data_IF_004811337398
#
_entry.id   IF_004811337398
#
_cell.length_a   1.000
_cell.length_b   1.000
_cell.length_c   1.000
_cell.angle_alpha   90.00
_cell.angle_beta   90.00
_cell.angle_gamma   90.00
#
_symmetry.space_group_name_H-M   'P 1'
#
loop_
_entity.id
_entity.type
_entity.pdbx_description
1 polymer ?
#
# COMPACT_ATOMS: atom_id res chain seq x y z
N UNK A 1 -0.23 13.53 -30.62
CA UNK A 1 1.04 13.03 -29.35
C UNK A 1 0.07 13.44 -27.95
N UNK A 2 -0.94 14.31 -27.94
CA UNK A 2 -1.55 14.84 -26.86
C UNK A 2 -2.26 13.84 -25.92
N UNK A 3 -3.11 13.46 -27.13
CA UNK A 3 -4.32 12.36 -26.78
C UNK A 3 -3.37 11.00 -26.70
N UNK A 4 -2.50 10.28 -27.34
CA UNK A 4 -2.33 9.40 -26.56
C UNK A 4 -1.49 9.09 -25.62
N UNK A 5 -0.68 10.28 -25.13
CA UNK A 5 0.04 10.27 -23.88
C UNK A 5 -1.11 10.31 -22.54
N UNK A 6 -2.40 10.96 -22.77
CA UNK A 6 -3.17 10.83 -22.06
C UNK A 6 -4.39 10.00 -22.12
N UNK A 7 -4.07 9.41 -23.16
CA UNK A 7 -4.57 7.80 -23.51
C UNK A 7 -3.83 6.69 -22.50
N UNK A 8 -2.79 6.42 -22.98
CA UNK A 8 -1.59 5.37 -21.94
C UNK A 8 -1.52 5.80 -20.43
N UNK A 9 -1.78 7.33 -19.60
CA UNK A 9 -1.62 7.75 -18.79
C UNK A 9 -2.88 7.24 -17.95
N UNK A 10 -3.94 7.12 -18.61
CA UNK A 10 -5.29 6.75 -18.12
C UNK A 10 -5.49 4.98 -17.72
N UNK A 11 -4.78 4.41 -19.31
CA UNK A 11 -4.48 3.46 -18.62
C UNK A 11 -3.80 2.57 -17.95
N UNK A 12 -2.82 3.28 -17.19
CA UNK A 12 -1.60 2.75 -16.44
C UNK A 12 -2.33 3.15 -14.97
N UNK A 13 -3.11 4.26 -14.69
CA UNK A 13 -4.32 4.79 -13.66
C UNK A 13 -4.86 3.53 -13.38
N UNK A 14 -5.80 3.43 -14.18
CA UNK A 14 -6.87 2.32 -14.26
C UNK A 14 -6.00 0.86 -13.89
N UNK A 15 -4.72 0.55 -14.16
CA UNK A 15 -4.21 -1.04 -13.72
C UNK A 15 -3.36 -0.73 -12.55
N UNK A 16 -3.40 0.53 -11.84
CA UNK A 16 -3.16 0.71 -10.75
C UNK A 16 -3.80 0.10 -10.03
N UNK A 17 -5.18 0.78 -10.00
CA UNK A 17 -6.70 0.73 -9.34
C UNK A 17 -7.13 -0.73 -9.33
N UNK A 18 -6.42 -1.18 -10.59
CA UNK A 18 -6.98 -3.37 -10.18
C UNK A 18 -6.01 -3.63 -9.41
N UNK A 19 -4.42 -3.26 -9.62
CA UNK A 19 -3.62 -3.84 -8.62
C UNK A 19 -3.79 -3.48 -7.04
N UNK A 20 -4.52 -2.07 -6.65
CA UNK A 20 -4.88 -2.17 -5.56
C UNK A 20 -5.84 -3.42 -5.24
N UNK A 21 -7.04 -3.49 -6.08
CA UNK A 21 -8.28 -4.23 -5.77
C UNK A 21 -7.71 -5.55 -5.45
N UNK A 22 -6.78 -6.58 -6.13
CA UNK A 22 -6.10 -7.26 -6.09
C UNK A 22 -5.24 -7.95 -4.49
N UNK A 23 -4.69 -6.53 -4.15
CA UNK A 23 -3.63 -6.32 -2.94
C UNK A 23 -5.09 -6.10 -1.85
N UNK A 24 -6.12 -5.75 -1.72
CA UNK A 24 -6.78 -5.38 -1.22
C UNK A 24 -7.34 -6.99 -1.06
N UNK A 25 -8.02 -7.69 -1.70
CA UNK A 25 -8.68 -9.33 -1.88
C UNK A 25 -7.57 -9.97 -1.03
N UNK A 26 -6.12 -10.12 -1.35
CA UNK A 26 -5.28 -10.86 -0.66
C UNK A 26 -5.28 -10.43 0.98
N UNK A 27 -5.23 -9.63 1.25
CA UNK A 27 -4.83 -9.05 2.40
C UNK A 27 -6.24 -9.16 3.77
N UNK A 28 -7.52 -9.18 2.84
CA UNK A 28 -9.05 -10.01 3.99
C UNK A 28 -9.10 -10.97 4.08
N UNK A 29 -7.96 -11.87 3.64
CA UNK A 29 -8.07 -13.37 4.10
C UNK A 29 -7.57 -13.62 5.20
N UNK A 30 -8.18 -13.80 6.59
CA UNK A 30 -8.28 -14.17 7.74
C UNK A 30 -6.77 -14.96 8.02
N UNK A 31 -6.36 -15.24 7.53
CA UNK A 31 -4.92 -16.15 7.42
C UNK A 31 -3.33 -15.05 7.56
N UNK A 32 -4.18 -14.25 6.94
CA UNK A 32 -2.90 -13.14 6.55
C UNK A 32 -3.10 -11.92 7.80
N UNK A 33 -4.43 -11.73 7.64
CA UNK A 33 -4.89 -10.48 8.77
C UNK A 33 -4.21 -11.33 10.33
N UNK A 34 -4.98 -13.05 10.11
CA UNK A 34 -3.96 -13.09 12.01
C UNK A 34 -2.27 -12.88 11.97
N UNK A 35 -1.33 -13.00 10.59
CA UNK A 35 0.01 -13.31 10.59
C UNK A 35 0.02 -11.83 11.03
N UNK A 36 -0.99 -10.84 10.35
CA UNK A 36 -0.40 -9.67 10.70
C UNK A 36 -0.43 -9.04 12.18
N UNK A 37 -1.67 -9.41 12.75
CA UNK A 37 -2.27 -9.00 14.11
C UNK A 37 -1.15 -9.56 14.99
N UNK A 38 -0.42 -10.96 15.13
CA UNK A 38 0.00 -11.30 15.28
C UNK A 38 1.33 -10.98 15.70
N UNK A 39 1.74 -10.08 14.78
CA UNK A 39 3.19 -9.50 14.59
C UNK A 39 3.11 -8.34 15.19
N UNK A 40 1.80 -7.49 15.04
CA UNK A 40 1.99 -5.99 15.33
C UNK A 40 0.75 -5.70 16.36
N UNK A 41 0.16 -6.64 17.08
CA UNK A 41 -1.10 -6.45 17.78
C UNK A 41 -0.55 -6.47 19.47
N UNK A 42 -0.56 -6.05 20.35
CA UNK A 42 0.14 -6.07 21.70
C UNK A 42 -0.55 -7.53 22.07
N UNK A 43 -2.06 -6.98 22.17
CA UNK A 43 -3.10 -8.46 22.46
C UNK A 43 -3.47 -9.50 22.02
N UNK A 44 -2.16 -9.97 21.07
CA UNK A 44 -2.23 -10.77 20.12
C UNK A 44 -1.29 -11.80 20.41
N UNK A 45 -0.08 -11.47 21.19
CA UNK A 45 1.37 -11.77 21.60
C UNK A 45 1.37 -13.05 22.06
N UNK A 46 0.71 -13.44 22.51
CA UNK A 46 -0.02 -15.10 23.33
C UNK A 46 -0.81 -15.87 22.57
N UNK A 47 -1.30 -15.24 21.74
CA UNK A 47 -2.46 -16.44 20.57
C UNK A 47 -1.73 -16.54 19.63
N UNK A 48 -2.08 -18.02 19.38
CA UNK A 48 -2.44 -18.95 18.35
C UNK A 48 -2.67 -17.98 17.15
N UNK A 49 -2.43 -18.07 16.03
CA UNK A 49 -2.88 -18.03 14.62
C UNK A 49 -4.47 -18.44 14.72
N UNK A 50 -4.26 -19.69 14.94
CA UNK A 50 -5.62 -20.12 14.89
C UNK A 50 -6.68 -19.93 15.69
N UNK A 51 -6.25 -19.37 17.04
CA UNK A 51 -7.34 -18.44 18.13
C UNK A 51 -6.96 -17.08 17.34
N UNK A 52 -6.34 -16.05 16.94
CA UNK A 52 -6.49 -14.76 16.40
C UNK A 52 -7.34 -15.35 14.72
N UNK A 53 -6.86 -15.85 14.49
CA UNK A 53 -8.49 -16.18 12.93
C UNK A 53 -9.72 -16.61 13.37
N UNK A 54 -10.53 -17.51 14.44
CA UNK A 54 -11.10 -17.46 15.08
C UNK A 54 -12.14 -16.60 15.95
N UNK A 55 -11.34 -15.37 16.46
CA UNK A 55 -11.11 -14.38 16.79
C UNK A 55 -12.17 -12.96 15.76
N UNK A 56 -11.87 -13.11 14.64
CA UNK A 56 -12.11 -12.03 13.58
C UNK A 56 -13.48 -11.92 12.98
N UNK A 57 -14.04 -11.32 13.11
CA UNK A 57 -15.59 -11.50 13.28
C UNK A 57 -15.78 -11.55 11.61
N UNK A 58 -16.59 -12.53 11.08
CA UNK A 58 -16.76 -12.63 9.73
C UNK A 58 -18.28 -11.40 9.65
N UNK A 59 -18.42 -10.92 8.52
CA UNK A 59 -19.96 -10.91 8.48
C UNK A 59 -20.06 -12.15 7.71
N UNK A 60 -21.46 -12.83 8.36
CA UNK A 60 -22.21 -13.81 8.30
C UNK A 60 -22.64 -14.12 6.67
N UNK A 61 -22.41 -13.47 5.56
CA UNK A 61 -22.86 -13.82 4.36
C UNK A 61 -21.18 -14.65 3.64
N UNK A 62 -20.23 -14.44 4.29
CA UNK A 62 -18.73 -14.75 3.68
C UNK A 62 -18.63 -16.50 4.31
N UNK A 63 -18.91 -17.38 3.71
CA UNK A 63 -18.65 -18.89 3.61
C UNK A 63 -17.13 -18.88 2.73
N UNK A 64 -16.49 -17.96 2.24
CA UNK A 64 -15.05 -18.20 1.65
C UNK A 64 -13.86 -17.90 2.65
N UNK A 65 -13.96 -17.18 4.02
CA UNK A 65 -12.76 -17.66 4.55
C UNK A 65 -12.17 -15.78 4.49
N UNK A 66 -12.33 -15.37 3.49
CA UNK A 66 -12.21 -13.76 2.96
C UNK A 66 -12.80 -12.82 3.92
N UNK A 67 -12.90 -11.77 4.60
CA UNK A 67 -13.65 -10.39 4.64
C UNK A 67 -14.09 -9.72 3.33
N UNK A 68 -14.86 -9.93 3.13
CA UNK A 68 -14.81 -8.66 2.23
C UNK A 68 -14.82 -6.91 3.06
N UNK A 69 -13.81 -6.96 2.25
CA UNK A 69 -13.41 -4.85 2.19
C UNK A 69 -14.95 -4.51 1.42
N UNK A 70 -15.62 -3.58 2.46
CA UNK A 70 -16.88 -3.25 1.72
C UNK A 70 -15.69 -1.59 2.11
N UNK A 71 -16.02 -0.91 0.87
CA UNK A 71 -15.81 0.59 0.89
C UNK A 71 -16.42 1.14 1.93
N UNK A 72 -16.55 0.96 3.08
CA UNK A 72 -17.60 1.48 3.92
C UNK A 72 -16.84 2.95 4.33
N UNK A 73 -18.03 3.98 3.82
CA UNK A 73 -17.78 5.51 3.78
C UNK A 73 -18.54 5.90 4.91
N UNK A 74 -17.48 6.22 6.07
CA UNK A 74 -17.73 7.22 6.64
C UNK A 74 -17.65 8.93 6.74
N UNK A 75 -18.58 9.39 6.82
CA UNK A 75 -18.69 10.97 6.88
C UNK A 75 -18.39 10.79 8.19
N UNK A 76 -17.81 12.46 8.09
CA UNK A 76 -16.85 13.48 8.75
C UNK A 76 -17.82 14.45 9.76
N UNK A 77 -18.15 15.30 10.68
CA UNK A 77 -19.22 16.00 10.71
C UNK A 77 -19.49 17.03 9.88
N UNK A 78 -18.51 17.27 8.85
CA UNK A 78 -18.05 18.33 7.78
C UNK A 78 -18.42 17.83 6.52
N UNK A 79 -18.84 16.82 6.52
CA UNK A 79 -18.93 15.85 5.12
C UNK A 79 -17.82 15.53 4.21
N UNK A 80 -16.80 15.17 4.96
CA UNK A 80 -15.40 14.44 4.31
C UNK A 80 -15.90 13.07 3.95
N UNK A 81 -15.81 12.21 3.56
CA UNK A 81 -15.94 10.79 3.27
C UNK A 81 -14.44 10.12 3.86
N UNK A 82 -14.47 9.37 4.53
CA UNK A 82 -13.37 8.46 4.66
C UNK A 82 -13.57 6.98 3.77
N UNK A 83 -12.80 6.68 3.52
CA UNK A 83 -12.94 5.21 2.87
C UNK A 83 -11.80 4.46 3.16
N UNK A 84 -12.22 3.01 4.12
CA UNK A 84 -11.42 2.05 4.17
C UNK A 84 -11.18 0.93 3.36
N UNK A 85 -10.06 0.54 3.05
CA UNK A 85 -9.95 -0.55 2.59
C UNK A 85 -10.27 -2.32 2.92
N UNK A 86 -10.08 -2.22 4.34
CA UNK A 86 -10.88 -2.98 4.94
C UNK A 86 -10.75 -2.77 6.30
N UNK A 87 -12.00 -3.02 6.70
CA UNK A 87 -12.48 -2.94 8.01
C UNK A 87 -13.02 -4.10 8.51
N UNK A 88 -12.64 -4.47 9.97
CA UNK A 88 -13.12 -5.39 10.55
C UNK A 88 -13.22 -5.25 12.06
N UNK A 89 -14.22 -6.13 12.89
CA UNK A 89 -13.83 -6.44 13.96
C UNK A 89 -13.34 -7.67 14.67
N UNK A 90 -12.47 -7.94 15.65
CA UNK A 90 -11.64 -8.57 16.40
C UNK A 90 -12.51 -9.08 17.85
N UNK A 91 -12.64 -10.18 18.12
CA UNK A 91 -13.44 -10.48 19.39
C UNK A 91 -12.51 -11.31 20.17
N UNK A 92 -11.57 -10.95 21.14
CA UNK A 92 -10.75 -11.50 22.06
C UNK A 92 -11.36 -12.19 23.56
N UNK A 93 -11.66 -13.51 23.44
CA UNK A 93 -12.84 -13.71 24.49
C UNK A 93 -11.47 -13.95 25.86
N UNK A 94 -10.31 -14.48 25.47
CA UNK A 94 -9.23 -14.38 26.49
C UNK A 94 -8.95 -13.37 27.51
N UNK A 95 -9.41 -12.19 26.80
CA UNK A 95 -9.18 -10.75 27.39
C UNK A 95 -10.55 -9.85 28.33
N UNK A 96 -11.76 -10.95 28.50
CA UNK A 96 -13.02 -10.43 29.17
C UNK A 96 -13.62 -9.90 27.84
N UNK A 97 -13.80 -10.11 26.38
CA UNK A 97 -14.45 -10.00 25.20
C UNK A 97 -14.21 -8.93 24.81
N UNK A 98 -12.83 -8.53 25.04
CA UNK A 98 -11.97 -7.51 24.30
C UNK A 98 -12.28 -7.45 23.06
N UNK A 99 -13.20 -6.23 22.44
CA UNK A 99 -13.54 -6.04 21.27
C UNK A 99 -12.75 -4.48 20.62
N UNK A 100 -11.88 -4.79 19.52
CA UNK A 100 -10.87 -4.07 18.64
C UNK A 100 -11.72 -4.00 17.27
N UNK A 101 -11.67 -2.61 16.83
CA UNK A 101 -11.97 -2.00 15.41
C UNK A 101 -10.32 -2.35 14.65
N UNK A 102 -10.26 -2.80 13.19
CA UNK A 102 -9.16 -2.78 12.42
C UNK A 102 -9.37 -1.99 11.55
N UNK A 103 -8.73 -1.15 10.59
CA UNK A 103 -8.56 -0.88 9.35
C UNK A 103 -7.49 -1.01 8.78
N UNK A 104 -7.26 -1.79 7.51
CA UNK A 104 -5.89 -2.23 7.08
C UNK A 104 -6.11 -1.66 5.86
N UNK A 105 -4.78 -1.28 4.96
CA UNK A 105 -4.50 -0.34 3.68
C UNK A 105 -3.86 -0.97 3.36
N UNK A 106 -3.63 -0.98 1.94
CA UNK A 106 -2.82 -1.94 1.17
C UNK A 106 -2.29 -0.13 0.25
N UNK A 107 -0.92 0.45 0.84
CA UNK A 107 -0.15 1.63 0.19
C UNK A 107 0.49 1.51 -1.16
N UNK A 108 0.35 1.38 -2.11
CA UNK A 108 1.50 1.33 -2.73
C UNK A 108 2.67 2.48 -3.30
N UNK A 109 1.70 3.65 -3.43
CA UNK A 109 2.21 4.83 -3.61
C UNK A 109 2.94 5.75 -1.97
N UNK A 110 4.54 5.49 -2.00
CA UNK A 110 4.89 6.31 -0.46
C UNK A 110 4.66 7.57 0.17
N UNK A 111 4.27 8.13 -1.47
CA UNK A 111 4.38 10.11 -1.37
C UNK A 111 3.24 10.20 -1.93
N UNK A 112 2.34 10.21 -1.95
CA UNK A 112 0.73 10.47 -1.89
C UNK A 112 0.52 11.76 -2.90
N UNK A 113 1.78 12.57 -2.03
CA UNK A 113 1.60 14.00 -1.87
C UNK A 113 1.28 14.70 -0.53
N UNK A 114 1.11 13.89 0.60
CA UNK A 114 0.70 13.94 2.10
C UNK A 114 1.62 13.13 2.95
N UNK A 115 1.46 13.28 3.59
CA UNK A 115 2.18 12.08 5.11
C UNK A 115 1.23 11.25 5.38
N UNK A 116 1.75 10.22 5.07
CA UNK A 116 0.92 8.99 5.70
C UNK A 116 0.45 8.73 7.11
N UNK A 117 1.46 8.53 7.99
CA UNK A 117 1.09 8.64 9.03
C UNK A 117 -0.15 9.97 9.65
N UNK A 118 -0.23 11.02 9.35
CA UNK A 118 -0.77 11.76 9.42
C UNK A 118 -2.56 11.28 8.94
N UNK A 119 -2.37 11.28 7.77
CA UNK A 119 -3.92 10.31 7.40
C UNK A 119 -3.85 8.98 8.25
N UNK A 120 -3.26 8.14 8.45
CA UNK A 120 -3.23 6.87 9.45
C UNK A 120 -3.81 7.34 10.67
N UNK A 121 -3.24 8.51 11.30
CA UNK A 121 -4.00 8.78 12.67
C UNK A 121 -5.25 9.69 12.45
N UNK A 122 -5.86 10.45 11.30
CA UNK A 122 -7.41 11.06 11.21
C UNK A 122 -7.95 9.33 11.02
N UNK A 123 -7.77 8.61 10.22
CA UNK A 123 -8.70 7.60 9.97
C UNK A 123 -8.70 6.78 11.16
N UNK A 124 -7.89 6.47 12.30
CA UNK A 124 -7.63 5.49 13.57
C UNK A 124 -9.06 6.64 14.41
N UNK A 125 -8.95 7.97 14.81
CA UNK A 125 -9.50 8.87 15.17
C UNK A 125 -11.22 8.85 14.55
N UNK A 126 -11.55 8.91 13.05
CA UNK A 126 -12.45 8.68 12.81
C UNK A 126 -13.22 7.14 13.57
N UNK A 127 -12.53 6.18 12.99
CA UNK A 127 -12.69 4.89 13.88
C UNK A 127 -13.48 4.61 15.12
N UNK A 128 -12.38 6.16 16.08
CA UNK A 128 -12.79 5.78 17.46
C UNK A 128 -13.88 7.03 17.63
N UNK A 129 -14.06 7.98 16.82
CA UNK A 129 -14.96 8.99 17.36
C UNK A 129 -16.56 8.23 16.49
N UNK A 130 -16.44 7.40 15.45
CA UNK A 130 -17.86 6.69 14.78
C UNK A 130 -18.52 5.85 15.53
N UNK A 131 -17.62 5.41 16.85
CA UNK A 131 -18.27 4.63 17.65
C UNK A 131 -19.48 5.23 18.44
N UNK A 132 -19.37 6.62 18.98
CA UNK A 132 -19.99 7.37 19.92
C UNK A 132 -21.46 7.42 19.20
N UNK A 133 -21.37 7.61 18.00
CA UNK A 133 -22.86 8.05 16.86
C UNK A 133 -23.38 6.57 16.16
N UNK A 134 -22.34 5.18 16.33
CA UNK A 134 -23.35 3.84 15.90
C UNK A 134 -24.06 2.64 17.16
N UNK A 135 -22.65 3.03 18.29
CA UNK A 135 -22.80 2.04 19.59
C UNK A 135 -22.99 1.95 20.32
N UNK A 136 -22.35 3.41 20.65
CA UNK A 136 -22.71 4.06 22.11
C UNK A 136 -23.63 5.28 22.29
N UNK A 137 -24.27 4.75 23.56
CA UNK A 137 -25.28 5.64 23.87
C UNK A 137 -24.44 6.95 24.61
N UNK A 138 -24.95 8.26 23.99
CA UNK A 138 -24.14 9.90 24.53
C UNK A 138 -23.52 9.84 26.44
N UNK A 139 -22.89 9.82 25.78
CA UNK A 139 -21.84 10.69 26.97
C UNK A 139 -20.73 9.10 27.76
N UNK A 140 -21.75 7.86 27.37
CA UNK A 140 -20.33 6.49 27.76
C UNK A 140 -19.11 6.66 27.04
N UNK A 141 -18.46 7.31 27.17
CA UNK A 141 -16.73 7.12 26.94
C UNK A 141 -16.22 5.93 27.12
N UNK A 142 -16.75 5.34 28.20
CA UNK A 142 -15.35 3.69 28.98
C UNK A 142 -16.21 2.71 27.78
N UNK A 143 -17.64 2.45 27.22
CA UNK A 143 -17.65 1.86 26.60
C UNK A 143 -16.69 1.82 24.96
N UNK A 144 -15.78 2.90 24.63
CA UNK A 144 -15.31 3.18 23.70
C UNK A 144 -14.16 1.34 23.44
N UNK A 145 -14.06 1.59 22.34
CA UNK A 145 -13.06 0.05 21.79
C UNK A 145 -12.11 0.21 21.06
N UNK A 146 -10.42 -0.10 21.18
CA UNK A 146 -9.54 0.31 20.91
C UNK A 146 -9.49 0.16 19.60
N UNK A 147 -8.86 0.68 18.80
CA UNK A 147 -8.57 1.32 17.51
C UNK A 147 -6.95 0.84 16.69
N UNK A 148 -7.14 0.17 16.04
CA UNK A 148 -6.03 -0.53 14.92
C UNK A 148 -5.99 0.69 13.92
N UNK A 149 -5.07 1.18 13.21
CA UNK A 149 -5.01 1.89 11.83
C UNK A 149 -3.36 1.62 11.10
N UNK A 150 -3.68 0.16 10.28
CA UNK A 150 -2.50 -0.64 10.02
C UNK A 150 -2.57 -0.27 8.68
N UNK A 151 -1.25 -0.24 8.11
CA UNK A 151 -0.48 0.18 6.68
C UNK A 151 0.45 -0.43 6.16
N UNK A 152 0.31 -0.92 4.95
CA UNK A 152 0.92 -2.12 3.99
C UNK A 152 0.98 -0.83 3.49
N UNK A 153 2.77 -0.37 3.23
CA UNK A 153 3.17 0.55 2.67
C UNK A 153 4.24 -0.55 1.64
N UNK A 154 4.09 -0.89 0.61
CA UNK A 154 4.98 -1.51 -0.50
C UNK A 154 6.11 -1.60 -0.78
N UNK A 155 5.80 0.02 -1.61
CA UNK A 155 6.91 0.22 -2.26
C UNK A 155 8.10 1.93 -1.55
N UNK A 156 8.40 1.64 0.15
CA UNK A 156 8.77 2.40 0.46
C UNK A 156 10.55 2.83 0.19
N UNK A 157 11.09 3.97 0.48
CA UNK A 157 12.52 4.17 0.14
C UNK A 157 13.03 3.16 0.69
N UNK A 158 14.32 2.78 0.56
CA UNK A 158 15.43 1.87 0.97
C UNK A 158 15.92 2.00 2.27
N UNK A 159 15.60 3.47 2.59
CA UNK A 159 16.51 4.11 4.02
C UNK A 159 15.19 3.98 5.29
N UNK A 160 14.01 3.62 4.39
CA UNK A 160 12.72 3.37 5.25
C UNK A 160 12.19 2.03 5.28
N UNK A 161 12.56 0.89 4.19
CA UNK A 161 12.31 -0.04 4.08
C UNK A 161 12.26 -1.01 5.07
N UNK A 162 11.65 -2.36 5.43
CA UNK A 162 11.99 -3.26 6.49
C UNK A 162 11.76 -2.54 7.56
N UNK A 163 11.16 -1.99 8.00
CA UNK A 163 10.47 -1.38 9.07
C UNK A 163 8.82 -1.51 9.88
N UNK A 164 8.92 -1.69 10.99
CA UNK A 164 7.48 -1.65 11.60
C UNK A 164 7.53 -0.57 12.63
N UNK A 165 6.78 0.13 12.49
CA UNK A 165 6.97 1.15 13.68
C UNK A 165 5.36 1.38 13.96
N UNK A 166 5.13 1.66 14.89
CA UNK A 166 3.98 2.11 16.40
C UNK A 166 3.89 3.30 16.37
N UNK A 167 2.37 4.46 16.05
CA UNK A 167 2.25 5.28 16.82
C UNK A 167 1.04 5.06 17.40
N UNK A 168 1.47 5.49 18.41
CA UNK A 168 0.37 5.20 19.85
C UNK A 168 0.49 6.87 20.96
N UNK A 169 -0.44 7.35 21.87
CA UNK A 169 -0.40 7.45 22.84
C UNK A 169 -0.01 7.27 24.10
N UNK A 170 0.86 7.62 24.69
CA UNK A 170 1.65 7.34 25.93
C UNK A 170 1.49 8.41 27.27
N UNK A 171 1.10 7.70 28.21
CA UNK A 171 1.17 8.96 29.48
C UNK A 171 2.56 9.45 29.58
N UNK A 172 2.91 10.94 30.19
CA UNK A 172 4.15 11.12 30.56
C UNK A 172 3.81 12.34 31.74
N UNK A 173 4.59 12.35 32.92
CA UNK A 173 3.91 12.83 33.82
C UNK A 173 5.18 14.16 33.21
N UNK A 174 4.33 15.31 33.27
CA UNK A 174 4.95 16.18 32.86
C UNK A 174 5.29 17.48 34.60
N UNK A 175 4.57 17.37 35.15
CA UNK A 175 4.52 17.53 36.89
C UNK A 175 3.92 16.68 37.88
N UNK A 176 4.59 16.28 38.83
CA UNK A 176 4.16 15.51 39.76
C UNK A 176 4.15 14.04 39.10
N UNK A 177 3.58 12.91 40.26
CA UNK A 177 3.20 11.51 39.53
C UNK A 177 2.06 11.15 40.06
N UNK A 178 1.30 10.76 38.46
CA UNK A 178 -0.06 9.89 38.44
C UNK A 178 -0.55 9.19 39.38
N UNK A 179 -1.20 8.51 40.07
CA UNK A 179 -1.02 7.23 40.67
C UNK A 179 -1.72 5.89 39.68
N UNK A 180 -2.87 6.76 38.76
CA UNK A 180 -3.57 5.44 38.01
C UNK A 180 -3.52 6.37 36.57
N UNK A 181 -3.07 5.96 35.56
CA UNK A 181 -3.69 6.82 34.28
C UNK A 181 -4.82 6.29 33.84
N UNK A 182 -6.09 6.82 33.79
CA UNK A 182 -7.12 6.20 32.86
C UNK A 182 -6.98 5.25 31.68
N UNK A 183 -8.02 5.10 30.87
CA UNK A 183 -8.18 4.10 29.79
C UNK A 183 -7.70 5.82 28.44
N UNK A 184 -6.41 5.45 28.28
CA UNK A 184 -5.77 6.28 27.37
C UNK A 184 -5.38 5.31 26.02
N UNK A 185 -5.10 4.10 26.03
CA UNK A 185 -4.75 3.17 24.92
C UNK A 185 -5.99 2.80 23.81
N UNK A 186 -6.31 3.72 23.12
CA UNK A 186 -7.43 3.69 22.73
C UNK A 186 -7.00 3.59 20.57
N UNK A 187 -5.70 4.39 20.83
CA UNK A 187 -5.40 4.17 19.09
C UNK A 187 -4.04 3.69 19.06
N UNK A 188 -3.61 3.15 18.09
CA UNK A 188 -2.91 2.20 17.63
C UNK A 188 -3.22 2.67 15.76
N UNK A 189 -1.75 3.26 15.43
CA UNK A 189 -1.40 3.29 14.09
C UNK A 189 -0.07 2.74 14.01
N UNK A 190 -0.27 1.63 12.57
CA UNK A 190 0.82 0.92 12.28
C UNK A 190 1.50 0.90 11.00
N UNK A 191 2.50 1.64 10.83
CA UNK A 191 3.33 1.46 9.44
C UNK A 191 4.15 0.27 9.24
N UNK A 192 3.54 -0.44 8.37
CA UNK A 192 4.27 -1.63 7.54
C UNK A 192 5.18 -1.54 6.38
N UNK A 193 6.61 -1.49 6.46
CA UNK A 193 7.19 -1.19 5.10
C UNK A 193 7.66 -2.03 4.73
N UNK A 194 7.34 -3.04 3.46
CA UNK A 194 8.19 -3.77 3.65
C UNK A 194 9.37 -3.67 2.91
N UNK A 195 10.31 -4.99 2.64
CA UNK A 195 11.54 -5.09 2.42
C UNK A 195 11.64 -4.69 0.75
N UNK A 196 12.75 -4.10 0.26
CA UNK A 196 12.94 -3.93 -1.05
C UNK A 196 13.59 -5.08 -1.54
N UNK A 197 14.76 -5.78 -0.68
CA UNK A 197 15.03 -7.18 -1.14
C UNK A 197 14.48 -8.34 -0.70
N UNK A 198 14.86 -9.65 -0.67
CA UNK A 198 14.41 -10.68 -0.21
C UNK A 198 15.31 -10.85 1.29
N UNK A 199 14.50 -11.49 2.24
CA UNK A 199 14.81 -11.51 3.31
C UNK A 199 15.79 -12.69 3.33
N UNK A 200 17.58 -12.58 3.52
CA UNK A 200 18.52 -13.25 3.48
C UNK A 200 18.14 -14.06 4.59
N UNK A 201 18.05 -14.06 5.95
CA UNK A 201 18.05 -15.12 6.92
C UNK A 201 16.51 -15.60 7.05
N UNK A 202 16.48 -16.67 7.64
CA UNK A 202 15.46 -17.83 8.04
C UNK A 202 14.55 -17.04 9.23
N UNK A 203 13.15 -16.26 9.08
CA UNK A 203 12.77 -15.46 9.86
C UNK A 203 12.42 -16.05 11.00
N UNK A 204 12.44 -15.95 12.20
CA UNK A 204 12.09 -16.26 13.13
C UNK A 204 11.15 -15.61 14.55
N UNK A 205 11.01 -14.34 14.46
CA UNK A 205 10.25 -13.38 15.33
C UNK A 205 8.87 -13.23 14.12
N UNK A 206 7.69 -13.05 14.76
CA UNK A 206 6.57 -12.98 14.51
C UNK A 206 6.48 -11.93 13.38
N UNK A 207 7.04 -10.42 13.64
CA UNK A 207 7.50 -9.45 12.16
C UNK A 207 8.05 -10.14 11.92
N UNK A 208 9.16 -10.30 11.86
CA UNK A 208 10.24 -11.04 10.39
C UNK A 208 9.81 -11.68 9.41
N UNK A 209 8.57 -12.80 10.34
CA UNK A 209 7.68 -13.64 9.03
C UNK A 209 6.96 -13.15 8.17
N UNK A 210 6.25 -12.46 8.99
CA UNK A 210 5.15 -11.11 8.56
C UNK A 210 5.59 -10.57 7.42
N UNK A 211 6.63 -9.94 7.80
CA UNK A 211 7.28 -9.36 6.57
C UNK A 211 8.17 -9.41 5.36
N UNK A 212 8.57 -11.13 5.65
CA UNK A 212 8.85 -11.61 4.58
C UNK A 212 7.94 -12.26 4.28
N UNK A 213 6.52 -12.81 4.40
CA UNK A 213 5.32 -13.13 4.07
C UNK A 213 5.03 -12.12 3.13
N UNK A 214 4.39 -11.37 3.95
CA UNK A 214 4.01 -9.41 2.55
C UNK A 214 4.92 -9.72 1.37
N UNK A 215 6.33 -9.42 1.42
CA UNK A 215 7.68 -9.68 0.50
C UNK A 215 7.00 -10.16 -0.40
N UNK A 216 6.98 -11.93 -0.24
CA UNK A 216 6.72 -12.62 -1.17
C UNK A 216 5.63 -12.71 -2.19
N UNK A 217 4.43 -12.27 -1.17
CA UNK A 217 3.21 -11.74 -1.85
C UNK A 217 3.04 -11.10 -2.79
N UNK A 218 3.69 -9.48 -2.26
CA UNK A 218 3.68 -8.38 -3.27
C UNK A 218 4.49 -7.96 -3.91
N UNK A 219 6.25 -8.72 -3.77
CA UNK A 219 7.03 -8.03 -4.53
C UNK A 219 8.00 -9.01 -4.73
N UNK A 220 8.00 -10.40 -4.79
CA UNK A 220 8.94 -11.03 -4.73
C UNK A 220 8.63 -11.92 -6.42
N UNK A 221 9.69 -11.63 -7.33
CA UNK A 221 9.53 -11.74 -8.92
C UNK A 221 9.54 -14.06 -8.55
N UNK A 222 8.50 -14.55 -8.39
CA UNK A 222 8.91 -16.01 -8.64
C UNK A 222 7.07 -16.56 -9.10
N UNK A 223 6.47 -17.68 -9.41
CA UNK A 223 6.01 -18.00 -9.80
C UNK A 223 4.86 -18.25 -8.79
N UNK A 224 3.59 -18.31 -9.25
CA UNK A 224 2.48 -18.72 -8.14
C UNK A 224 2.41 -19.56 -7.18
N UNK A 225 3.12 -20.32 -7.80
CA UNK A 225 3.00 -21.79 -7.22
C UNK A 225 4.14 -22.31 -5.94
N UNK A 226 5.34 -21.30 -6.66
CA UNK A 226 6.60 -21.34 -5.23
C UNK A 226 6.29 -20.42 -3.92
N UNK A 227 5.44 -18.69 -5.17
CA UNK A 227 4.87 -18.10 -3.30
C UNK A 227 4.35 -19.09 -2.74
N UNK A 228 3.00 -19.91 -3.20
CA UNK A 228 1.82 -20.49 -2.25
C UNK A 228 2.65 -21.04 -1.44
N UNK A 229 3.58 -22.07 -2.22
CA UNK A 229 4.73 -23.26 -1.18
C UNK A 229 5.66 -22.89 0.02
N UNK A 230 5.89 -21.25 -0.37
CA UNK A 230 6.84 -20.71 0.66
C UNK A 230 5.93 -20.01 2.00
N UNK A 231 4.73 -19.69 1.77
CA UNK A 231 4.07 -19.02 2.52
C UNK A 231 3.15 -20.61 3.47
N UNK A 232 3.15 -21.78 3.29
CA UNK A 232 2.96 -22.28 3.65
C UNK A 232 3.68 -23.05 4.36
N UNK A 233 4.73 -23.53 3.89
CA UNK A 233 6.01 -24.23 4.88
C UNK A 233 7.07 -23.31 5.33
N UNK A 234 7.37 -22.47 4.74
CA UNK A 234 8.53 -21.45 5.20
C UNK A 234 7.59 -20.26 6.35
N UNK A 235 6.54 -20.04 6.07
CA UNK A 235 5.99 -18.79 7.18
C UNK A 235 4.88 -19.56 7.85
N UNK A 236 4.26 -20.42 7.32
CA UNK A 236 2.95 -21.60 8.61
C UNK A 236 1.95 -20.79 8.06
N UNK A 237 1.76 -20.35 6.92
CA UNK A 237 0.45 -19.38 6.43
C UNK A 237 -0.49 -20.52 5.42
N UNK A 238 -1.49 -21.14 5.95
CA UNK A 238 -2.19 -21.80 5.32
C UNK A 238 -3.21 -21.37 3.56
N UNK A 239 -3.17 -22.10 2.80
CA UNK A 239 -2.89 -21.61 1.78
C UNK A 239 -4.23 -22.37 1.13
N UNK A 240 -5.68 -21.55 0.87
CA UNK A 240 -6.43 -22.55 0.49
C UNK A 240 -6.46 -22.08 -1.18
N UNK A 241 -7.47 -23.07 -1.71
CA UNK A 241 -7.43 -22.91 -3.40
C UNK A 241 -7.77 -21.72 -3.98
N UNK A 242 -8.93 -20.86 -2.96
CA UNK A 242 -8.77 -19.54 -3.69
C UNK A 242 -8.00 -18.72 -3.27
N UNK A 243 -7.67 -18.71 -2.18
CA UNK A 243 -6.17 -17.92 -1.80
C UNK A 243 -5.02 -18.00 -3.00
N UNK A 244 -5.03 -19.29 -3.39
CA UNK A 244 -3.85 -19.40 -4.64
C UNK A 244 -4.29 -18.97 -6.30
N UNK A 245 -5.05 -19.13 -6.36
CA UNK A 245 -6.42 -18.35 -7.39
C UNK A 245 -5.84 -16.80 -6.99
N UNK A 246 -6.19 -15.71 -6.18
CA UNK A 246 -6.19 -14.60 -5.92
C UNK A 246 -4.51 -14.44 -6.11
N UNK A 247 -3.39 -14.94 -5.58
CA UNK A 247 -2.19 -14.78 -5.89
C UNK A 247 -1.65 -15.41 -6.77
N UNK A 248 -2.37 -16.11 -7.58
CA UNK A 248 -2.13 -16.36 -9.32
C UNK A 248 -2.27 -15.56 -9.98
N UNK A 249 -3.58 -14.97 -9.82
CA UNK A 249 -4.63 -13.07 -10.51
C UNK A 249 -3.28 -12.05 -10.29
N UNK A 250 -3.17 -12.12 -9.01
CA UNK A 250 -2.22 -10.96 -8.93
C UNK A 250 -1.19 -11.01 -9.67
N UNK A 251 -0.26 -12.29 -9.62
CA UNK A 251 1.01 -12.02 -10.16
C UNK A 251 0.76 -12.22 -11.57
N UNK A 252 -0.19 -12.71 -12.59
CA UNK A 252 -0.23 -12.30 -13.74
C UNK A 252 -0.56 -10.83 -14.55
N UNK A 253 -1.35 -10.28 -13.35
CA UNK A 253 -1.47 -8.95 -13.48
C UNK A 253 -0.60 -7.67 -13.43
N UNK A 254 0.45 -8.33 -12.31
CA UNK A 254 1.53 -7.85 -11.99
C UNK A 254 2.82 -7.66 -13.26
N UNK A 255 3.01 -8.88 -13.63
CA UNK A 255 3.53 -9.18 -15.09
C UNK A 255 3.32 -8.51 -15.91
N UNK A 256 1.77 -8.41 -16.61
CA UNK A 256 1.20 -7.94 -17.69
C UNK A 256 1.77 -6.08 -17.12
N UNK A 257 1.78 -5.66 -16.24
CA UNK A 257 1.98 -4.01 -15.78
C UNK A 257 3.56 -4.03 -16.13
N UNK A 258 4.43 -5.19 -15.80
CA UNK A 258 5.65 -4.45 -16.02
C UNK A 258 6.07 -4.95 -17.33
N UNK A 259 5.51 -5.80 -18.07
CA UNK A 259 5.71 -5.58 -19.53
C UNK A 259 5.47 -4.23 -20.32
N UNK A 260 4.16 -3.81 -20.10
CA UNK A 260 3.76 -2.61 -20.49
C UNK A 260 4.47 -1.63 -20.28
N UNK A 261 5.32 -1.79 -18.93
CA UNK A 261 5.97 -0.25 -18.42
C UNK A 261 7.43 -0.81 -19.41
N UNK A 262 8.36 -1.50 -19.32
CA UNK A 262 9.41 -1.83 -20.24
C UNK A 262 9.02 -1.81 -21.23
N UNK A 263 7.15 -2.13 -22.54
CA UNK A 263 7.29 -1.45 -23.87
C UNK A 263 7.47 -0.03 -24.22
N UNK A 264 6.58 0.51 -22.95
CA UNK A 264 6.60 2.14 -23.04
C UNK A 264 7.69 2.87 -22.64
N UNK A 265 8.89 2.41 -21.74
CA UNK A 265 10.28 3.36 -21.48
C UNK A 265 11.11 2.93 -22.68
N UNK A 266 10.71 1.70 -23.63
CA UNK A 266 10.93 1.38 -24.79
C UNK A 266 11.35 2.47 -25.68
N UNK A 267 9.78 2.72 -25.87
CA UNK A 267 9.08 3.23 -26.87
C UNK A 267 10.09 4.66 -26.93
N UNK A 268 9.43 5.12 -25.24
CA UNK A 268 9.90 6.69 -25.32
C UNK A 268 11.54 6.98 -25.07
N UNK A 269 12.31 6.33 -25.28
CA UNK A 269 13.66 5.97 -25.27
C UNK A 269 14.60 6.16 -26.39
N UNK A 270 13.77 5.70 -27.41
CA UNK A 270 13.62 5.61 -29.06
C UNK A 270 13.22 6.78 -29.24
N UNK A 271 11.91 7.07 -29.21
CA UNK A 271 11.35 8.65 -29.51
C UNK A 271 12.47 10.02 -28.86
N UNK A 272 12.89 9.65 -27.60
CA UNK A 272 14.25 10.45 -27.03
C UNK A 272 15.26 10.78 -27.83
N UNK A 273 15.98 9.57 -28.04
CA UNK A 273 17.21 8.92 -28.55
C UNK A 273 16.96 9.68 -30.66
N UNK A 274 16.12 9.36 -31.13
CA UNK A 274 15.74 10.00 -32.69
C UNK A 274 15.65 11.72 -32.43
N UNK A 275 14.65 12.22 -31.22
CA UNK A 275 14.72 13.38 -31.05
C UNK A 275 16.27 14.13 -30.53
N UNK A 276 17.13 13.72 -29.92
CA UNK A 276 18.46 14.07 -29.46
C UNK A 276 19.21 13.88 -30.79
N UNK A 277 19.19 12.43 -31.70
CA UNK A 277 20.21 12.54 -32.92
C UNK A 277 19.62 13.45 -33.71
N UNK A 278 18.32 13.89 -33.93
CA UNK A 278 18.45 15.35 -34.76
C UNK A 278 18.33 16.65 -34.49
N UNK A 279 18.49 16.56 -32.97
CA UNK A 279 18.54 17.86 -32.71
C UNK A 279 20.57 18.48 -32.93
N UNK A 280 20.85 17.20 -32.47
CA UNK A 280 22.68 17.19 -32.81
C UNK A 280 23.02 17.32 -34.26
N UNK A 281 22.05 16.88 -35.03
CA UNK A 281 22.54 16.83 -36.28
C UNK A 281 22.15 18.09 -37.26
N UNK A 282 20.92 18.87 -37.03
CA UNK A 282 20.67 19.96 -37.09
C UNK A 282 21.94 21.41 -37.24
N UNK A 283 22.25 20.85 -35.76
CA UNK A 283 23.01 21.79 -34.85
C UNK A 283 24.41 21.30 -36.01
N UNK A 284 25.03 20.49 -36.03
CA UNK A 284 26.37 19.98 -37.02
C UNK A 284 26.16 20.79 -38.42
N UNK A 285 24.90 20.66 -38.89
CA UNK A 285 24.29 21.28 -40.10
C UNK A 285 25.15 22.76 -40.25
N UNK A 286 23.88 23.81 -38.82
CA UNK A 286 24.08 25.00 -39.03
C UNK A 286 25.56 25.34 -38.45
N UNK A 287 26.64 24.77 -38.11
CA UNK A 287 27.69 24.90 -37.38
C UNK A 287 28.83 24.41 -39.06
N UNK A 288 28.54 23.71 -39.89
CA UNK A 288 28.97 23.70 -41.17
C UNK A 288 28.20 25.00 -42.50
N UNK A 289 27.09 25.91 -42.40
CA UNK A 289 26.66 26.45 -43.06
C UNK A 289 25.39 26.13 -44.26
N UNK A 290 25.44 25.57 -43.64
CA UNK A 290 23.62 25.52 -44.53
C UNK A 290 22.59 26.48 -44.05
N UNK A 291 21.89 26.08 -45.33
CA UNK A 291 20.73 26.91 -45.07
C UNK A 291 19.79 26.58 -44.43
N UNK A 292 19.37 27.60 -43.82
CA UNK A 292 17.53 26.73 -43.12
C UNK A 292 16.82 26.55 -43.56
N UNK A 293 16.36 26.71 -45.24
CA UNK A 293 15.68 26.34 -46.01
C UNK A 293 15.87 24.85 -46.56
N UNK A 294 17.33 24.88 -46.48
CA UNK A 294 17.65 22.95 -46.74
C UNK A 294 17.71 22.00 -45.56
N UNK A 295 17.79 22.62 -44.13
CA UNK A 295 17.15 22.22 -43.09
C UNK A 295 15.76 21.77 -42.69
N UNK A 296 15.23 22.57 -43.08
CA UNK A 296 13.53 21.98 -43.07
C UNK A 296 13.17 21.30 -43.85
N UNK A 297 13.74 21.19 -44.99
CA UNK A 297 13.50 19.88 -46.07
C UNK A 297 13.49 19.02 -45.36
N UNK A 298 13.98 18.92 -44.23
CA UNK A 298 14.83 17.52 -43.64
C UNK A 298 14.30 16.98 -42.36
N UNK A 299 14.19 18.13 -41.44
CA UNK A 299 14.10 18.29 -40.44
C UNK A 299 12.84 19.30 -40.10
N UNK A 300 11.78 18.75 -38.52
CA UNK A 300 10.37 19.79 -38.37
C UNK A 300 11.21 21.04 -37.78
N UNK A 301 10.31 21.94 -38.12
CA UNK A 301 10.60 23.38 -37.72
C UNK A 301 10.72 23.43 -36.17
N UNK A 302 9.75 22.66 -35.65
CA UNK A 302 9.73 22.58 -34.21
C UNK A 302 11.19 22.48 -33.52
N UNK A 303 11.81 21.24 -34.29
CA UNK A 303 13.59 21.18 -33.62
C UNK A 303 14.33 22.13 -34.09
N UNK A 304 14.13 22.77 -35.32
CA UNK A 304 15.27 23.88 -35.81
C UNK A 304 15.40 24.67 -34.87
N UNK A 305 14.11 25.10 -34.32
CA UNK A 305 13.73 26.60 -33.72
C UNK A 305 14.51 26.19 -32.07
N UNK A 306 14.14 24.97 -31.79
CA UNK A 306 14.63 24.67 -30.44
C UNK A 306 15.88 25.05 -30.46
N UNK A 307 16.72 24.37 -31.55
CA UNK A 307 17.97 24.41 -31.99
C UNK A 307 18.94 26.00 -31.87
N UNK A 308 18.05 26.78 -32.58
CA UNK A 308 18.59 27.57 -33.11
C UNK A 308 18.20 29.22 -31.46
N UNK A 309 16.99 28.35 -30.64
CA UNK A 309 16.87 29.67 -28.96
C UNK A 309 17.99 28.58 -28.33
N UNK A 310 18.51 27.58 -28.29
CA UNK A 310 20.16 27.04 -27.29
C UNK A 310 21.24 27.60 -27.51
N UNK A 311 21.25 28.23 -28.98
CA UNK A 311 21.99 28.79 -29.72
C UNK A 311 22.33 30.30 -29.48
N UNK A 312 21.05 31.12 -29.31
CA UNK A 312 21.39 32.47 -28.81
C UNK A 312 21.59 32.56 -27.40
N UNK A 313 21.44 31.48 -26.75
CA UNK A 313 21.46 31.87 -25.02
C UNK A 313 23.12 31.78 -24.67
N UNK A 314 23.80 31.22 -25.44
CA UNK A 314 25.72 31.47 -25.04
C UNK A 314 25.97 33.14 -26.07
#
# INVERSE_FOLDING_TARGET
MGNERLAKAVQLSESMEQYDGYARNLLSYKELIAVILKAVGHEFREMSIKEIKDSIDADPEIETGRIVGGGEEELFPWGAIVRYDIKFTVHIKSYGNLKLYVNLEAQKSYYPGYDLVTRGVCYAATLLSGQLEKEIESGDYDQLKKVYSIWICMNAPEKDANTVTEYRILPKDVYGRLGEYGRYDLVSVIMIRLPNHEPEEAAQEPVEKMLAALYTIFKAQKAPEEKCKELKYRYGIQVSTEFEKEVTTMCNFSEAILEQGIEQGIEQGIEQGIEQGDLRAIRKMLERGYALEEIAQIYEKELIERVLKETTKV
#
